data_IF_997076207277
#
_entry.id   IF_997076207277
#
_cell.length_a   1.000
_cell.length_b   1.000
_cell.length_c   1.000
_cell.angle_alpha   90.00
_cell.angle_beta   90.00
_cell.angle_gamma   90.00
#
_symmetry.space_group_name_H-M   'P 1'
#
loop_
_entity.id
_entity.type
_entity.pdbx_description
1 polymer ?
#
# COMPACT_ATOMS: atom_id res chain seq x y z
N UNK A 1 0.13 -29.33 6.98
CA UNK A 1 1.64 -28.97 6.61
C UNK A 1 1.23 -28.40 5.20
N UNK A 2 0.79 -27.44 5.37
CA UNK A 2 0.96 -26.29 4.37
C UNK A 2 2.34 -26.35 3.42
N UNK A 3 1.84 -26.51 2.02
CA UNK A 3 2.89 -26.32 1.10
C UNK A 3 3.00 -24.90 1.02
N UNK A 4 4.70 -25.27 1.10
CA UNK A 4 5.34 -23.65 1.69
C UNK A 4 5.84 -23.56 0.10
N UNK A 5 5.56 -22.52 -0.64
CA UNK A 5 5.81 -21.92 -1.97
C UNK A 5 6.52 -20.62 -1.81
N UNK A 6 7.17 -20.52 -2.89
CA UNK A 6 7.44 -18.72 -2.88
C UNK A 6 6.97 -18.55 -4.32
N UNK A 7 6.36 -17.47 -3.71
CA UNK A 7 6.02 -16.42 -5.41
C UNK A 7 6.93 -15.26 -5.58
N UNK A 8 7.20 -15.18 -6.74
CA UNK A 8 8.28 -14.37 -7.38
C UNK A 8 7.90 -13.67 -8.26
N UNK A 9 7.78 -11.96 -8.35
CA UNK A 9 7.41 -11.11 -9.41
C UNK A 9 8.45 -10.01 -9.42
N UNK A 10 8.44 -9.60 -10.75
CA UNK A 10 9.59 -9.16 -11.14
C UNK A 10 8.91 -8.10 -12.28
N UNK A 11 9.36 -7.04 -12.23
CA UNK A 11 9.54 -5.83 -12.66
C UNK A 11 9.60 -5.99 -14.47
N UNK A 12 9.04 -5.78 -15.32
CA UNK A 12 8.86 -6.66 -16.56
C UNK A 12 9.67 -5.53 -17.97
N UNK A 13 11.25 -5.53 -17.27
CA UNK A 13 12.21 -4.72 -17.96
C UNK A 13 12.80 -5.39 -19.09
N UNK A 14 13.21 -5.10 -19.90
CA UNK A 14 14.23 -5.65 -20.65
C UNK A 14 15.44 -5.88 -20.27
N UNK A 15 14.56 -7.16 -19.25
CA UNK A 15 16.48 -7.69 -17.91
C UNK A 15 16.76 -9.20 -18.02
N UNK A 16 15.60 -9.76 -19.95
CA UNK A 16 16.15 -11.05 -20.21
C UNK A 16 15.29 -12.05 -19.28
N UNK A 17 14.62 -11.92 -18.34
CA UNK A 17 13.45 -12.41 -17.68
C UNK A 17 12.51 -12.69 -18.80
N UNK A 18 12.14 -14.51 -18.86
CA UNK A 18 10.93 -14.76 -19.65
C UNK A 18 9.48 -14.10 -18.88
N UNK A 19 9.76 -14.22 -17.78
CA UNK A 19 8.43 -14.48 -16.99
C UNK A 19 8.00 -12.85 -15.66
N UNK A 20 7.30 -12.71 -15.95
CA UNK A 20 6.22 -11.22 -15.16
C UNK A 20 6.19 -12.09 -13.62
N UNK A 21 5.93 -13.27 -13.28
CA UNK A 21 5.77 -14.04 -11.87
C UNK A 21 5.78 -14.91 -12.26
N UNK A 22 6.04 -15.83 -10.68
CA UNK A 22 6.42 -17.56 -10.93
C UNK A 22 6.24 -17.92 -9.24
N UNK A 23 5.96 -18.80 -9.45
CA UNK A 23 5.56 -19.43 -7.87
C UNK A 23 6.65 -20.88 -8.04
N UNK A 24 7.15 -21.02 -7.10
CA UNK A 24 7.90 -22.05 -6.51
C UNK A 24 8.13 -23.32 -5.01
N UNK A 25 8.41 -24.14 -5.07
CA UNK A 25 8.53 -24.39 -3.95
C UNK A 25 10.26 -24.30 -3.17
N UNK A 26 10.44 -25.36 -2.08
CA UNK A 26 11.78 -24.79 -1.66
C UNK A 26 12.76 -25.62 -2.28
N UNK A 27 12.48 -26.98 -3.20
CA UNK A 27 13.57 -26.98 -3.92
C UNK A 27 14.22 -26.01 -5.24
N UNK A 28 13.12 -25.92 -5.50
CA UNK A 28 13.80 -24.39 -6.66
C UNK A 28 12.95 -24.59 -7.77
N UNK A 29 11.52 -25.87 -8.06
CA UNK A 29 10.35 -26.90 -9.33
C UNK A 29 9.77 -25.41 -9.17
N UNK A 30 9.83 -24.75 -10.36
CA UNK A 30 8.76 -24.33 -10.77
C UNK A 30 7.01 -25.19 -10.85
N UNK A 31 6.12 -24.34 -9.93
CA UNK A 31 4.74 -25.00 -9.65
C UNK A 31 3.92 -24.24 -11.07
N UNK A 32 3.96 -22.87 -11.34
CA UNK A 32 3.36 -22.01 -12.31
C UNK A 32 4.37 -20.93 -12.51
N UNK A 33 4.06 -20.52 -14.09
CA UNK A 33 4.80 -19.51 -14.63
C UNK A 33 3.72 -18.20 -15.33
N UNK A 34 4.02 -16.88 -15.19
CA UNK A 34 3.52 -16.13 -16.03
C UNK A 34 4.06 -15.64 -17.12
N UNK A 35 4.09 -15.70 -18.32
CA UNK A 35 5.17 -15.12 -19.26
C UNK A 35 4.84 -13.94 -19.27
N UNK A 36 6.08 -13.43 -19.64
CA UNK A 36 6.00 -11.70 -20.00
C UNK A 36 5.69 -11.39 -21.34
N UNK A 37 4.42 -10.91 -21.21
CA UNK A 37 3.93 -10.44 -22.66
C UNK A 37 4.21 -9.35 -22.98
N UNK A 38 4.67 -8.08 -21.97
CA UNK A 38 5.01 -6.90 -22.36
C UNK A 38 6.47 -6.33 -21.48
N UNK A 39 7.33 -5.36 -22.13
CA UNK A 39 7.97 -5.01 -20.95
C UNK A 39 8.17 -3.09 -20.76
N UNK A 40 8.67 -2.76 -20.03
CA UNK A 40 8.55 -1.14 -19.69
C UNK A 40 10.04 -0.93 -20.35
N UNK A 41 10.30 -0.01 -20.95
CA UNK A 41 11.31 0.66 -20.69
C UNK A 41 12.40 0.67 -20.29
N UNK A 42 13.87 0.25 -20.07
CA UNK A 42 14.57 0.06 -18.92
C UNK A 42 15.11 1.70 -18.26
N UNK A 43 13.58 2.86 -17.59
CA UNK A 43 14.26 3.39 -16.98
C UNK A 43 13.63 3.96 -15.42
N UNK A 44 14.35 4.07 -14.55
CA UNK A 44 14.17 4.34 -12.96
C UNK A 44 12.94 5.02 -12.82
N UNK A 45 11.68 5.19 -13.62
CA UNK A 45 10.79 6.04 -13.05
C UNK A 45 9.51 4.75 -13.04
N UNK A 46 9.43 3.51 -13.61
CA UNK A 46 8.84 2.63 -13.64
C UNK A 46 9.08 1.83 -11.75
N UNK A 47 7.91 2.02 -11.19
CA UNK A 47 7.83 1.45 -9.36
C UNK A 47 6.90 0.04 -10.17
N UNK A 48 7.32 -1.09 -9.12
CA UNK A 48 6.76 -2.07 -8.84
C UNK A 48 6.28 -2.11 -7.54
N UNK A 49 4.77 -2.31 -6.80
CA UNK A 49 4.44 -2.36 -5.78
C UNK A 49 3.69 -4.06 -5.59
N UNK A 50 4.02 -4.94 -4.59
CA UNK A 50 3.29 -5.79 -4.09
C UNK A 50 2.33 -5.62 -2.89
N UNK A 51 1.26 -6.50 -2.88
CA UNK A 51 0.76 -6.83 -1.44
C UNK A 51 0.24 -8.00 -1.63
N UNK A 52 -0.19 -8.35 -0.08
CA UNK A 52 -0.61 -10.02 -0.12
C UNK A 52 -1.64 -10.02 1.41
N UNK A 53 -2.60 -8.93 0.79
CA UNK A 53 -4.11 -9.10 1.81
C UNK A 53 -5.07 -9.84 1.34
N UNK A 54 -4.84 -9.98 0.23
CA UNK A 54 -6.26 -11.33 -0.11
C UNK A 54 -5.18 -12.37 -0.06
N UNK A 55 -6.47 -13.46 0.81
CA UNK A 55 -5.86 -14.47 0.42
C UNK A 55 -5.48 -15.27 -0.55
N UNK A 56 -3.79 -16.20 -1.05
CA UNK A 56 -3.95 -17.25 -1.54
C UNK A 56 -3.34 -15.92 -3.29
N UNK A 57 -3.89 -14.79 -3.22
CA UNK A 57 -3.15 -13.68 -4.21
C UNK A 57 -2.34 -12.89 -4.06
N UNK A 58 -1.30 -12.65 -4.99
CA UNK A 58 -0.50 -11.29 -4.82
C UNK A 58 -0.92 -10.26 -6.11
N UNK A 59 -1.05 -9.00 -5.04
CA UNK A 59 -1.49 -7.67 -5.94
C UNK A 59 -0.15 -7.06 -6.30
N UNK A 60 -0.35 -6.91 -7.65
CA UNK A 60 0.94 -6.53 -8.33
C UNK A 60 0.64 -4.88 -8.91
N UNK A 61 0.77 -4.02 -8.86
CA UNK A 61 0.90 -2.48 -9.91
C UNK A 61 2.60 -2.18 -10.64
N UNK A 62 2.32 -1.93 -11.39
CA UNK A 62 3.21 -1.58 -12.06
C UNK A 62 3.14 0.13 -12.61
N UNK A 63 3.68 1.12 -11.83
CA UNK A 63 3.61 2.56 -12.33
C UNK A 63 4.25 3.22 -12.51
N UNK A 64 4.03 3.87 -13.94
CA UNK A 64 5.07 4.70 -14.44
C UNK A 64 4.79 6.21 -14.59
N UNK A 65 5.37 6.86 -13.74
CA UNK A 65 5.11 8.50 -14.58
C UNK A 65 5.01 8.94 -15.80
N UNK A 66 5.05 8.07 -16.82
CA UNK A 66 5.17 8.59 -18.28
C UNK A 66 3.67 7.57 -18.76
N UNK A 67 2.87 7.27 -18.06
CA UNK A 67 2.00 6.37 -18.17
C UNK A 67 0.59 7.74 -17.47
N UNK A 68 -0.72 7.30 -18.38
CA UNK A 68 -1.59 8.27 -17.98
C UNK A 68 -2.47 6.92 -17.28
N UNK A 69 -2.32 5.58 -17.32
CA UNK A 69 -2.91 5.06 -17.22
C UNK A 69 -2.04 3.71 -16.58
N UNK A 70 -2.48 3.59 -15.32
CA UNK A 70 -1.76 2.18 -15.03
C UNK A 70 -2.45 0.62 -14.38
N UNK A 71 -2.36 0.05 -14.51
CA UNK A 71 -3.32 -1.39 -14.05
C UNK A 71 -2.80 -2.22 -13.09
N UNK A 72 -3.32 -2.26 -11.70
CA UNK A 72 -3.20 -3.11 -10.71
C UNK A 72 -3.75 -4.64 -10.72
N UNK A 73 -2.85 -5.81 -11.03
CA UNK A 73 -3.02 -6.81 -11.18
C UNK A 73 -3.22 -8.11 -10.16
N UNK A 74 -4.05 -9.12 -10.02
CA UNK A 74 -4.38 -10.10 -8.91
C UNK A 74 -3.57 -11.21 -9.35
N UNK A 75 -2.16 -11.85 -8.71
CA UNK A 75 -1.53 -13.34 -9.37
C UNK A 75 -2.17 -14.10 -8.53
N UNK A 76 -2.18 -15.48 -8.90
CA UNK A 76 -2.25 -16.25 -8.49
C UNK A 76 -2.48 -17.65 -9.29
N UNK A 77 -2.00 -18.94 -8.75
CA UNK A 77 -2.72 -20.08 -9.66
C UNK A 77 -2.35 -19.94 -11.05
N UNK A 78 -1.16 -19.57 -11.59
CA UNK A 78 -0.58 -19.63 -12.74
C UNK A 78 -1.59 -18.12 -13.68
N UNK A 79 -2.82 -17.77 -13.24
CA UNK A 79 -3.15 -16.66 -13.87
C UNK A 79 -2.83 -15.09 -13.37
N UNK A 80 -2.61 -13.99 -14.14
CA UNK A 80 -2.84 -12.42 -14.00
C UNK A 80 -4.07 -12.52 -14.09
N UNK A 81 -4.75 -11.46 -13.51
CA UNK A 81 -6.13 -11.03 -13.48
C UNK A 81 -6.20 -9.34 -13.37
N UNK A 82 -6.90 -8.46 -14.11
CA UNK A 82 -6.73 -7.01 -13.63
C UNK A 82 -7.70 -6.74 -12.98
N UNK A 83 -6.88 -5.91 -11.84
CA UNK A 83 -8.22 -5.94 -10.74
C UNK A 83 -8.98 -4.00 -10.97
N UNK A 84 -8.13 -3.18 -11.24
CA UNK A 84 -8.48 -2.06 -11.48
C UNK A 84 -7.67 -1.47 -12.07
N UNK A 85 -8.14 -0.20 -12.82
CA UNK A 85 -7.46 0.72 -13.98
C UNK A 85 -7.37 1.86 -13.10
N UNK A 86 -6.36 2.65 -12.93
CA UNK A 86 -6.41 3.97 -12.38
C UNK A 86 -5.90 5.02 -13.89
N UNK A 87 -7.02 5.94 -13.84
CA UNK A 87 -6.46 6.82 -14.69
C UNK A 87 -7.26 8.66 -14.26
N UNK A 88 -6.16 9.43 -14.48
CA UNK A 88 -6.17 10.34 -14.06
C UNK A 88 -6.71 11.56 -15.00
N UNK A 89 -7.27 10.97 -16.49
CA UNK A 89 -7.44 11.99 -17.27
C UNK A 89 -6.76 12.44 -18.09
N UNK A 90 -5.35 12.99 -17.72
CA UNK A 90 -4.27 13.42 -18.52
C UNK A 90 -3.19 12.97 -18.92
N UNK A 91 -2.70 13.03 -20.50
CA UNK A 91 -1.51 12.05 -21.02
C UNK A 91 -0.36 13.21 -20.38
N UNK A 92 0.50 12.37 -19.98
CA UNK A 92 2.03 12.58 -19.75
C UNK A 92 2.43 13.64 -20.59
N UNK A 93 2.65 15.16 -19.60
CA UNK A 93 3.05 15.90 -21.10
C UNK A 93 4.43 16.02 -21.38
N UNK A 94 4.15 16.49 -22.25
CA UNK A 94 5.79 16.98 -23.29
C UNK A 94 6.99 16.42 -22.51
N UNK A 95 7.96 15.63 -23.58
CA UNK A 95 9.34 15.16 -22.90
C UNK A 95 10.35 16.48 -23.12
N UNK A 96 10.22 17.66 -22.64
CA UNK A 96 10.88 18.38 -22.59
C UNK A 96 10.79 18.74 -20.62
N UNK A 97 9.86 18.93 -20.31
CA UNK A 97 10.22 18.64 -18.68
C UNK A 97 10.19 17.80 -17.57
N UNK A 98 11.25 17.07 -17.11
CA UNK A 98 11.81 16.02 -16.45
C UNK A 98 10.79 15.76 -15.12
N UNK A 99 9.93 16.46 -15.05
CA UNK A 99 8.68 16.00 -14.00
C UNK A 99 7.32 16.96 -14.75
N UNK A 100 6.11 16.60 -15.12
CA UNK A 100 5.18 17.16 -15.20
C UNK A 100 5.06 18.25 -14.61
N UNK A 101 4.09 19.06 -14.44
CA UNK A 101 3.64 20.25 -13.84
C UNK A 101 2.16 18.86 -13.16
N UNK A 102 1.81 18.68 -12.09
CA UNK A 102 0.53 18.29 -11.85
C UNK A 102 0.58 16.85 -12.04
N UNK A 103 1.42 15.81 -11.23
CA UNK A 103 1.76 14.51 -11.22
C UNK A 103 0.85 14.54 -9.89
N UNK A 104 0.03 13.46 -10.40
CA UNK A 104 -0.71 12.54 -9.20
C UNK A 104 0.42 11.59 -9.35
N UNK A 105 0.59 10.98 -7.54
CA UNK A 105 1.36 10.19 -6.97
C UNK A 105 -0.23 9.42 -6.42
N UNK A 106 -0.24 8.00 -6.57
CA UNK A 106 -0.64 7.21 -5.83
C UNK A 106 -0.54 5.83 -5.02
N UNK A 107 -0.47 5.21 -4.04
CA UNK A 107 -0.49 3.83 -3.62
C UNK A 107 -1.53 3.12 -3.49
N UNK A 108 -2.12 1.65 -3.69
CA UNK A 108 -2.93 1.49 -3.69
C UNK A 108 -3.03 -0.17 -2.67
N UNK A 109 -4.09 -0.50 -1.56
CA UNK A 109 -3.90 -1.68 -0.91
C UNK A 109 -5.06 -2.19 -0.83
N UNK A 110 -4.81 -3.26 -1.47
CA UNK A 110 -6.07 -4.45 -1.92
C UNK A 110 -6.40 -5.07 -0.32
N UNK A 111 -7.57 -5.11 -0.38
CA UNK A 111 -8.48 -5.56 0.84
C UNK A 111 -8.99 -6.87 -0.15
N UNK A 112 -9.28 -7.57 0.96
CA UNK A 112 -10.43 -8.78 0.35
C UNK A 112 -12.06 -8.04 -0.65
N UNK A 113 -12.78 -6.89 0.63
CA UNK A 113 -13.80 -6.60 0.09
C UNK A 113 -13.43 -4.82 -0.31
N UNK A 114 -12.51 -4.43 -0.25
CA UNK A 114 -12.12 -2.87 -0.78
C UNK A 114 -10.96 -3.00 -1.07
N UNK A 115 -10.44 -1.75 -1.96
CA UNK A 115 -9.32 -1.05 -2.34
C UNK A 115 -9.64 0.27 -2.17
N UNK A 116 -8.19 0.10 -1.26
CA UNK A 116 -7.89 1.63 -0.61
C UNK A 116 -6.63 2.30 -1.21
N UNK A 117 -7.04 3.66 -1.91
CA UNK A 117 -6.08 4.70 -2.89
C UNK A 117 -5.64 5.79 -2.10
N UNK A 118 -4.54 5.95 -1.53
CA UNK A 118 -3.72 7.15 -1.04
C UNK A 118 -3.51 7.73 -2.75
N UNK A 119 -4.02 8.97 -2.72
CA UNK A 119 -3.93 10.14 -3.38
C UNK A 119 -2.83 11.07 -3.26
N UNK A 120 -1.52 11.62 -3.79
CA UNK A 120 -1.38 13.29 -3.84
C UNK A 120 -0.82 13.72 -5.16
N UNK A 121 -1.27 15.04 -4.92
CA UNK A 121 -0.24 15.84 -5.80
C UNK A 121 0.95 16.06 -5.69
N UNK A 122 1.64 15.88 -6.77
CA UNK A 122 3.36 16.32 -6.22
C UNK A 122 3.20 17.52 -7.27
N UNK A 123 3.68 18.83 -6.70
CA UNK A 123 4.10 19.96 -7.17
C UNK A 123 5.62 19.77 -7.88
N UNK A 124 5.79 21.26 -8.31
CA UNK A 124 6.86 21.53 -8.79
C UNK A 124 8.12 20.98 -8.01
N UNK A 125 9.59 20.66 -8.51
CA UNK A 125 10.29 20.51 -7.64
C UNK A 125 11.46 22.04 -7.32
N UNK A 126 11.59 22.34 -6.34
CA UNK A 126 12.38 23.31 -5.99
C UNK A 126 13.81 22.95 -5.55
N UNK A 127 14.86 24.04 -5.92
CA UNK A 127 16.19 23.19 -5.08
C UNK A 127 16.29 24.31 -3.67
N UNK A 128 16.07 23.71 -3.03
CA UNK A 128 16.68 24.55 -1.83
C UNK A 128 17.61 24.39 -0.98
N UNK A 129 18.43 24.92 -0.89
CA UNK A 129 19.92 24.86 -0.55
C UNK A 129 20.97 23.03 -0.38
N UNK A 130 20.41 23.40 -1.87
CA UNK A 130 21.23 22.63 -3.04
C UNK A 130 20.64 21.13 -3.01
N UNK A 131 19.67 20.84 -1.97
CA UNK A 131 18.91 19.74 -2.21
C UNK A 131 17.77 20.15 -2.61
N UNK A 132 17.30 18.93 -3.69
CA UNK A 132 15.55 18.95 -4.74
C UNK A 132 14.87 18.76 -3.37
N UNK A 133 13.76 19.25 -3.23
CA UNK A 133 12.94 19.00 -2.65
C UNK A 133 11.68 19.69 -3.58
N UNK A 134 10.31 18.57 -3.40
CA UNK A 134 9.04 18.15 -4.15
C UNK A 134 8.27 18.49 -3.23
N UNK A 135 7.18 19.27 -3.53
CA UNK A 135 6.06 19.51 -2.18
C UNK A 135 4.83 18.48 -2.78
N UNK A 136 4.61 17.95 -2.09
CA UNK A 136 3.31 16.64 -1.95
C UNK A 136 2.28 17.15 -1.19
N UNK A 137 1.11 17.43 -2.27
CA UNK A 137 -0.28 17.56 -1.24
C UNK A 137 -0.78 16.33 -1.02
N UNK A 138 -1.31 16.13 -0.11
CA UNK A 138 -2.06 14.64 0.13
C UNK A 138 -3.45 15.19 0.11
N UNK A 139 -4.04 14.21 -1.17
CA UNK A 139 -5.74 14.58 -1.50
C UNK A 139 -6.18 13.33 -0.93
N UNK A 140 -7.73 13.60 -0.73
CA UNK A 140 -8.83 12.72 0.00
C UNK A 140 -8.64 11.59 -0.53
N UNK A 141 -8.32 10.33 0.11
CA UNK A 141 -8.61 8.49 -0.29
C UNK A 141 -9.41 8.23 -0.72
N UNK A 142 -9.45 7.57 -1.65
CA UNK A 142 -10.31 6.50 -2.51
C UNK A 142 -10.67 5.46 -2.20
N UNK A 143 -11.89 4.90 -1.31
CA UNK A 143 -11.76 3.97 -1.08
C UNK A 143 -13.05 3.04 -2.09
N UNK A 144 -12.88 1.82 -3.03
CA UNK A 144 -13.67 1.06 -3.35
C UNK A 144 -14.57 0.05 -2.84
N UNK A 145 -15.07 -0.20 -2.41
CA UNK A 145 -16.06 -1.19 -2.08
C UNK A 145 -15.84 -2.21 -3.17
N UNK A 146 -15.58 -3.17 -3.10
CA UNK A 146 -15.13 -4.25 -4.19
C UNK A 146 -16.61 -5.41 -4.47
N UNK A 147 -17.41 -5.39 -3.05
CA UNK A 147 -18.66 -6.19 -2.97
C UNK A 147 -19.81 -5.04 -4.10
N UNK A 148 -20.19 -3.97 -3.60
CA UNK A 148 -20.93 -2.76 -4.41
C UNK A 148 -20.81 -2.84 -5.38
N UNK A 149 -19.11 -2.05 -5.72
CA UNK A 149 -18.61 -1.67 -7.33
C UNK A 149 -18.97 0.00 -6.64
N UNK A 150 -18.77 -0.03 -5.53
CA UNK A 150 -19.25 1.60 -5.41
C UNK A 150 -17.74 2.30 -5.05
N UNK A 151 -17.60 3.67 -5.20
CA UNK A 151 -16.45 4.42 -4.81
C UNK A 151 -16.32 5.68 -4.18
N UNK A 152 -16.04 6.03 -2.97
CA UNK A 152 -16.52 6.53 -2.08
C UNK A 152 -15.21 7.68 -1.91
N UNK A 153 -15.18 8.91 -1.25
CA UNK A 153 -13.70 9.86 -0.57
C UNK A 153 -13.82 9.30 0.31
N UNK A 154 -12.65 9.10 1.68
CA UNK A 154 -12.62 9.15 2.57
C UNK A 154 -11.15 8.64 3.57
N UNK A 155 -11.01 8.50 4.65
CA UNK A 155 -9.65 8.21 5.47
C UNK A 155 -10.13 7.06 5.56
N UNK A 156 -9.18 6.17 6.04
CA UNK A 156 -9.24 4.82 7.08
C UNK A 156 -8.86 5.46 8.44
N UNK A 157 -9.51 5.22 9.63
CA UNK A 157 -9.42 5.87 10.20
C UNK A 157 -8.80 4.53 11.47
N UNK A 158 -8.36 4.57 12.38
CA UNK A 158 -7.86 3.86 13.28
C UNK A 158 -9.01 4.25 14.79
N UNK A 159 -9.93 3.73 14.48
CA UNK A 159 -11.12 4.27 16.01
C UNK A 159 -10.75 3.65 17.38
N UNK A 160 -9.40 2.53 17.53
CA UNK A 160 -8.91 2.08 18.68
C UNK A 160 -7.69 3.39 19.56
N UNK A 161 -6.92 4.51 18.55
CA UNK A 161 -6.38 5.30 18.79
C UNK A 161 -6.77 6.77 18.02
N UNK A 162 -8.00 6.97 18.08
CA UNK A 162 -8.67 8.24 17.65
C UNK A 162 -8.13 8.62 16.39
N UNK A 163 -8.52 7.95 15.44
CA UNK A 163 -7.90 8.28 13.90
C UNK A 163 -6.84 8.81 13.81
N UNK A 164 -5.65 8.38 14.48
CA UNK A 164 -3.97 8.38 13.64
C UNK A 164 -3.92 7.53 12.57
N UNK A 165 -4.40 7.97 11.57
CA UNK A 165 -4.21 7.07 10.43
C UNK A 165 -2.74 6.90 9.88
N UNK A 166 -2.19 5.65 10.19
CA UNK A 166 -0.45 5.05 9.67
C UNK A 166 -0.84 3.41 10.14
N UNK A 167 -1.43 3.16 9.01
CA UNK A 167 -2.01 1.89 8.99
C UNK A 167 -1.11 0.45 8.14
N UNK A 168 -0.58 0.09 8.54
CA UNK A 168 0.06 -1.12 7.52
C UNK A 168 -1.00 -2.58 7.24
N UNK A 169 -0.96 -2.87 6.40
CA UNK A 169 -2.02 -4.02 6.29
C UNK A 169 -1.06 -5.12 5.49
N UNK A 170 -1.35 -6.44 5.76
CA UNK A 170 -0.30 -7.49 5.67
C UNK A 170 -1.12 -9.04 6.09
N UNK A 171 -1.09 -9.50 4.46
CA UNK A 171 -1.71 -11.06 5.05
C UNK A 171 -3.04 -11.04 5.59
N UNK A 172 -3.52 -10.10 5.23
CA UNK A 172 -5.25 -9.78 5.61
C UNK A 172 -5.62 -9.67 7.15
N UNK A 173 -4.08 -9.18 7.55
CA UNK A 173 -4.42 -8.07 9.00
C UNK A 173 -3.93 -6.10 8.95
N UNK A 174 -4.96 -5.69 9.85
CA UNK A 174 -4.03 -4.36 10.16
C UNK A 174 -3.09 -4.85 11.07
N UNK A 175 -2.13 -4.46 10.99
CA UNK A 175 -0.74 -4.45 11.54
C UNK A 175 -0.10 -2.73 12.22
N UNK A 176 -0.10 -2.36 13.42
CA UNK A 176 0.96 -1.32 13.50
C UNK A 176 1.73 -1.24 14.91
N UNK A 177 2.85 -0.98 14.79
CA UNK A 177 3.51 -0.72 15.97
C UNK A 177 3.86 0.37 16.48
N UNK A 178 4.30 0.23 17.57
CA UNK A 178 4.50 1.42 18.00
C UNK A 178 5.56 1.28 19.17
N UNK A 179 6.47 2.22 19.50
CA UNK A 179 7.52 2.24 20.44
C UNK A 179 6.36 2.28 21.54
N UNK A 180 7.40 2.14 22.78
CA UNK A 180 6.29 2.41 24.16
C UNK A 180 6.06 3.59 24.59
N UNK A 181 7.25 4.51 24.22
CA UNK A 181 6.68 6.28 24.74
C UNK A 181 5.77 6.91 23.82
N UNK A 182 5.74 6.26 22.28
CA UNK A 182 4.84 6.87 21.49
C UNK A 182 3.45 5.93 21.85
N UNK A 183 3.88 5.01 21.92
CA UNK A 183 2.12 4.68 22.76
C UNK A 183 1.68 5.48 23.43
N UNK A 184 2.44 5.78 24.53
CA UNK A 184 1.84 6.29 25.91
C UNK A 184 0.83 7.24 25.68
N UNK A 185 2.36 8.26 24.88
CA UNK A 185 1.62 9.60 24.29
C UNK A 185 0.43 9.68 23.43
N UNK A 186 0.15 8.55 22.39
CA UNK A 186 -1.53 8.61 21.55
C UNK A 186 -2.11 7.99 22.35
N UNK A 187 -1.83 7.09 23.53
CA UNK A 187 -3.32 6.53 23.60
C UNK A 187 -3.58 7.69 25.15
N UNK A 188 -2.21 8.26 25.78
CA UNK A 188 -3.24 9.38 26.87
C UNK A 188 -4.20 10.56 25.76
N UNK A 189 -3.70 10.61 24.74
CA UNK A 189 -4.45 11.45 23.70
C UNK A 189 -5.86 11.34 23.02
N UNK A 190 -5.45 9.76 22.96
CA UNK A 190 -6.88 9.58 22.51
C UNK A 190 -7.76 9.04 23.52
N UNK A 191 -7.33 9.25 25.33
CA UNK A 191 -8.51 8.72 26.37
C UNK A 191 -8.89 10.53 26.46
N UNK A 192 -8.30 11.58 26.82
CA UNK A 192 -8.60 12.63 26.57
C UNK A 192 -9.59 12.80 25.39
N UNK A 193 -9.19 12.76 24.20
CA UNK A 193 -10.36 13.07 22.86
C UNK A 193 -12.13 12.93 23.46
N UNK A 194 -12.19 12.01 24.04
CA UNK A 194 -13.47 11.46 24.35
C UNK A 194 -14.67 11.04 23.23
N UNK A 195 -13.71 10.53 22.05
CA UNK A 195 -14.07 10.26 21.09
C UNK A 195 -13.85 8.51 21.31
N UNK A 196 -13.11 7.86 22.14
CA UNK A 196 -13.38 6.37 21.73
C UNK A 196 -14.41 5.74 22.54
N UNK A 197 -14.85 4.63 22.01
CA UNK A 197 -15.61 3.65 22.38
C UNK A 197 -14.68 3.09 23.86
N UNK A 198 -16.23 2.61 24.53
CA UNK A 198 -15.63 2.50 25.77
C UNK A 198 -14.85 0.92 25.73
N UNK A 199 -14.77 -0.09 24.84
CA UNK A 199 -14.14 -0.67 24.79
C UNK A 199 -12.82 -0.85 24.48
N UNK A 200 -12.71 0.48 23.41
CA UNK A 200 -11.50 1.00 23.10
C UNK A 200 -10.22 1.78 24.39
N UNK A 201 -11.12 2.51 25.42
CA UNK A 201 -10.72 3.18 26.46
C UNK A 201 -10.64 2.29 27.29
N UNK A 202 -11.02 1.18 27.47
CA UNK A 202 -10.52 0.10 28.78
C UNK A 202 -9.29 -0.73 28.29
N UNK A 203 -9.16 -0.94 27.07
CA UNK A 203 -8.18 -1.80 26.56
C UNK A 203 -6.74 -0.66 26.44
N UNK A 204 -6.73 0.80 26.60
CA UNK A 204 -6.06 1.43 26.22
C UNK A 204 -4.97 2.06 27.53
N UNK A 205 -6.44 1.90 28.51
CA UNK A 205 -6.14 2.47 29.93
C UNK A 205 -5.35 1.06 30.75
N UNK A 206 -6.04 -0.23 30.23
CA UNK A 206 -5.16 -1.15 30.97
C UNK A 206 -3.81 -1.73 30.48
N UNK A 207 -3.26 -0.90 29.15
CA UNK A 207 -2.13 -1.70 28.60
C UNK A 207 -1.30 0.23 29.24
N UNK A 208 -1.70 1.36 29.13
CA UNK A 208 -0.92 2.06 29.89
C UNK A 208 -0.66 2.15 31.22
N UNK A 209 -1.39 1.21 32.34
CA UNK A 209 -0.95 1.08 33.47
C UNK A 209 0.00 0.46 33.88
N UNK A 210 0.37 -0.50 33.07
CA UNK A 210 1.43 -1.25 33.00
C UNK A 210 2.58 -1.60 32.16
N UNK A 211 2.67 -0.38 31.48
CA UNK A 211 3.45 -0.15 29.96
C UNK A 211 4.73 1.23 30.75
N UNK A 212 5.96 1.02 30.60
CA UNK A 212 6.76 1.66 30.73
C UNK A 212 7.34 2.12 29.32
N UNK A 213 8.11 3.47 29.34
CA UNK A 213 8.68 3.90 28.19
C UNK A 213 10.14 3.06 27.51
N UNK A 214 10.64 2.54 28.32
CA UNK A 214 12.10 1.18 28.47
C UNK A 214 11.03 -0.08 27.63
N UNK A 215 10.09 -0.57 27.63
CA UNK A 215 9.31 -1.64 27.56
C UNK A 215 9.21 -1.70 25.92
N UNK A 216 9.20 -2.84 25.42
CA UNK A 216 8.97 -3.15 24.61
C UNK A 216 8.26 -2.55 23.32
N UNK A 217 8.44 -2.79 21.87
CA UNK A 217 6.95 -1.88 21.33
C UNK A 217 6.05 -2.95 21.79
N UNK A 218 4.48 -2.15 21.47
CA UNK A 218 3.28 -2.53 21.30
C UNK A 218 2.69 -2.77 20.01
N UNK A 219 2.40 -3.84 19.53
CA UNK A 219 2.11 -3.86 18.15
C UNK A 219 0.49 -4.59 18.58
N UNK A 220 0.03 -3.56 17.79
CA UNK A 220 -1.57 -3.92 17.36
C UNK A 220 -1.55 -4.44 16.75
N UNK A 221 -2.59 -5.52 16.47
CA UNK A 221 -3.18 -6.67 15.04
C UNK A 221 -4.76 -6.67 15.15
N UNK A 222 -5.22 -6.70 14.04
CA UNK A 222 -6.40 -6.89 13.85
C UNK A 222 -6.86 -7.59 12.31
N UNK A 223 -7.60 -8.72 12.61
CA UNK A 223 -7.72 -9.23 11.59
C UNK A 223 -8.73 -8.29 10.82
N UNK A 224 -8.80 -8.25 8.98
CA UNK A 224 -9.81 -7.70 8.87
C UNK A 224 -10.83 -8.45 8.32
N UNK A 225 -11.82 -8.15 8.43
CA UNK A 225 -13.39 -8.28 8.15
C UNK A 225 -14.20 -8.29 7.21
#
# INVERSE_FOLDING_TARGET
GGARNITVAVKPEDNGCPAIAWCQDYEGNVLWEIPRTYSFPEDNRTMMDTDRNVPGLLDISFRSNNTAQDTSWLVGGGEMRPLLTVSFGQTASSEDSGFAEDNYMYSTTVLPDYVIMNVSLQGRSVMKDGVRRINVEPLPGVILDRRAGEVSLGEVVNDLMDGSAGCGFTDGYFVRAYDAAGFMETGRAALESGNLSEAARSRISAILKNLSENDNDVIMIAPLR
#
